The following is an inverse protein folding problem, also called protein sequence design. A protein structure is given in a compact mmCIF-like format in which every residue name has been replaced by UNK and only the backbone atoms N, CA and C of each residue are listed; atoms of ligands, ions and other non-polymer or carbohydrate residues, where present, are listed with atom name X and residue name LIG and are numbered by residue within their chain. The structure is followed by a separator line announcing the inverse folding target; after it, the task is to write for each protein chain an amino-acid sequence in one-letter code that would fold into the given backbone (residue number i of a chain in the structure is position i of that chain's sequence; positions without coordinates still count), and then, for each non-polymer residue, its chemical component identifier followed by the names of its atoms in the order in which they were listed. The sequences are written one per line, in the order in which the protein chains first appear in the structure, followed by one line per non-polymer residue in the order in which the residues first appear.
data_IF_350216380224
#
_entry.id   IF_350216380224
#
_cell.length_a   1.000
_cell.length_b   1.000
_cell.length_c   1.000
_cell.angle_alpha   90.00
_cell.angle_beta   90.00
_cell.angle_gamma   90.00
#
_symmetry.space_group_name_H-M   'P 1'
#
loop_
_entity.id
_entity.type
_entity.pdbx_description
1 polymer ?
#
# COMPACT_ATOMS: atom_id res chain seq x y z
N UNK A 1 26.02 -8.09 8.90
CA UNK A 1 24.53 -8.58 8.25
C UNK A 1 24.46 -9.31 6.67
N UNK A 2 25.74 -9.17 6.17
CA UNK A 2 25.28 -9.89 4.71
C UNK A 2 26.12 -11.21 4.67
N UNK A 3 26.68 -11.72 5.77
CA UNK A 3 27.50 -12.95 5.71
C UNK A 3 26.56 -14.28 6.05
N UNK A 4 25.34 -14.30 6.12
CA UNK A 4 24.89 -15.56 6.15
C UNK A 4 23.40 -15.64 5.22
N UNK A 5 23.87 -15.78 4.26
CA UNK A 5 23.32 -15.53 2.83
C UNK A 5 22.76 -17.06 2.10
N UNK A 6 23.45 -18.03 3.15
CA UNK A 6 23.36 -19.72 1.70
C UNK A 6 23.94 -20.89 3.17
N UNK A 7 22.85 -20.93 3.75
CA UNK A 7 23.14 -22.39 3.89
C UNK A 7 22.10 -23.55 3.35
N UNK A 8 22.05 -23.28 2.02
CA UNK A 8 21.86 -24.58 1.17
C UNK A 8 22.78 -25.26 1.00
N UNK A 9 22.12 -26.58 1.27
CA UNK A 9 23.25 -27.60 1.34
C UNK A 9 23.85 -28.49 -0.37
N UNK A 10 24.29 -27.17 -0.65
CA UNK A 10 24.84 -26.91 -1.94
C UNK A 10 26.87 -26.65 -1.49
N UNK A 11 27.05 -27.84 -1.72
CA UNK A 11 28.60 -27.96 -1.96
C UNK A 11 29.40 -26.65 -1.84
N UNK A 12 30.11 -26.73 -0.45
CA UNK A 12 30.75 -25.71 -0.02
C UNK A 12 31.90 -26.05 0.38
N UNK A 13 33.40 -25.69 -0.44
CA UNK A 13 35.02 -26.17 -0.13
C UNK A 13 35.44 -25.17 0.51
N UNK A 14 36.53 -25.44 1.44
CA UNK A 14 36.92 -24.89 2.14
C UNK A 14 38.66 -24.54 0.96
N UNK A 15 39.06 -22.99 0.86
CA UNK A 15 39.98 -22.70 0.48
C UNK A 15 41.12 -21.62 1.50
N UNK A 16 42.89 -21.92 1.04
CA UNK A 16 43.30 -20.32 2.09
C UNK A 16 42.77 -19.30 1.45
N UNK A 17 42.71 -18.31 2.23
CA UNK A 17 42.53 -16.80 2.04
C UNK A 17 43.66 -16.13 0.57
N UNK A 18 42.60 -16.05 -0.32
CA UNK A 18 44.19 -15.38 -1.12
C UNK A 18 44.57 -14.02 -0.48
N UNK A 19 45.80 -13.85 -0.26
CA UNK A 19 46.49 -12.90 0.46
C UNK A 19 46.27 -11.67 -0.44
N UNK A 20 45.84 -10.59 0.43
CA UNK A 20 45.20 -9.03 -0.35
C UNK A 20 47.28 -8.86 -0.89
N UNK A 21 47.04 -7.90 -2.30
CA UNK A 21 48.24 -7.31 -3.05
C UNK A 21 48.46 -6.45 -1.76
N UNK A 22 49.58 -6.36 -0.61
CA UNK A 22 49.86 -5.20 0.14
C UNK A 22 50.61 -4.38 -0.74
N UNK A 23 50.47 -3.20 -0.76
CA UNK A 23 50.65 -1.77 -1.16
C UNK A 23 52.00 -1.62 -0.96
N UNK A 24 53.29 -1.87 -1.79
CA UNK A 24 54.19 -1.91 -1.99
C UNK A 24 55.03 -0.57 -1.45
N UNK A 25 55.76 -0.67 -0.71
CA UNK A 25 56.30 0.03 0.00
C UNK A 25 57.56 0.16 1.03
N UNK A 26 58.48 -0.09 0.89
CA UNK A 26 60.31 -0.70 1.01
C UNK A 26 60.21 -0.44 2.94
N UNK A 27 61.28 -1.58 3.08
CA UNK A 27 62.78 -1.92 2.88
C UNK A 27 63.43 -3.42 3.32
N UNK A 28 64.12 -4.40 3.14
CA UNK A 28 64.53 -5.58 3.55
C UNK A 28 65.13 -5.35 4.55
N UNK A 29 65.23 -6.88 4.71
CA UNK A 29 65.98 -7.74 5.69
C UNK A 29 65.47 -7.62 7.29
N UNK A 30 64.44 -8.32 7.86
CA UNK A 30 64.98 -9.56 8.73
C UNK A 30 64.14 -10.97 8.05
N UNK A 31 65.27 -11.76 8.55
CA UNK A 31 64.54 -13.41 8.41
C UNK A 31 64.68 -13.70 10.11
N UNK A 32 63.45 -14.40 10.37
CA UNK A 32 63.10 -14.29 12.07
C UNK A 32 62.07 -15.97 11.77
N UNK A 33 62.00 -16.52 12.38
CA UNK A 33 61.70 -18.11 12.29
C UNK A 33 60.10 -18.58 11.66
N UNK A 34 59.99 -19.39 10.57
CA UNK A 34 58.75 -19.71 10.06
C UNK A 34 57.91 -20.30 11.65
N UNK A 35 56.55 -19.84 11.86
CA UNK A 35 55.57 -20.31 12.74
C UNK A 35 54.42 -19.66 11.14
N UNK A 36 53.99 -21.65 11.07
CA UNK A 36 53.07 -21.29 10.00
C UNK A 36 51.91 -21.07 10.35
N UNK A 37 51.59 -18.89 9.86
CA UNK A 37 50.61 -18.41 9.43
C UNK A 37 49.50 -19.17 9.10
N UNK A 38 48.56 -19.96 9.78
CA UNK A 38 47.30 -20.71 9.09
C UNK A 38 46.53 -19.89 8.45
N UNK A 39 46.55 -19.84 7.60
CA UNK A 39 45.92 -19.29 6.38
C UNK A 39 44.43 -19.66 6.77
N UNK A 40 44.07 -18.58 7.12
CA UNK A 40 42.34 -18.15 7.19
C UNK A 40 41.58 -19.53 5.90
N UNK A 41 40.75 -20.06 6.55
CA UNK A 41 40.40 -20.82 5.57
C UNK A 41 38.79 -20.22 5.61
N UNK A 42 38.83 -20.02 4.05
CA UNK A 42 37.56 -19.45 3.41
C UNK A 42 36.56 -20.38 2.84
N UNK A 43 35.34 -20.22 3.15
CA UNK A 43 34.11 -21.28 2.92
C UNK A 43 33.81 -20.63 1.68
N UNK A 44 34.02 -21.28 0.38
CA UNK A 44 33.43 -21.09 -1.07
C UNK A 44 32.62 -22.08 -1.79
N UNK A 45 31.64 -21.08 -2.03
CA UNK A 45 30.32 -22.08 -2.62
C UNK A 45 30.80 -22.76 -4.33
N UNK A 46 30.10 -23.30 -4.61
CA UNK A 46 30.62 -24.40 -6.40
C UNK A 46 30.06 -24.17 -7.15
N UNK A 47 28.62 -23.89 -7.23
CA UNK A 47 27.46 -23.64 -7.85
C UNK A 47 27.97 -22.08 -8.82
N UNK A 48 27.15 -22.13 -9.54
CA UNK A 48 27.11 -21.11 -10.64
C UNK A 48 26.11 -20.03 -9.90
N UNK A 49 26.06 -18.88 -9.27
CA UNK A 49 25.64 -18.07 -8.51
C UNK A 49 25.86 -17.14 -9.18
N UNK A 50 24.51 -16.49 -10.18
CA UNK A 50 24.16 -15.17 -10.96
C UNK A 50 24.62 -13.65 -10.23
N UNK A 51 24.92 -13.48 -8.92
CA UNK A 51 24.44 -12.46 -8.11
C UNK A 51 24.11 -12.87 -6.47
N UNK A 52 24.33 -12.08 -5.79
CA UNK A 52 24.17 -12.14 -4.57
C UNK A 52 22.76 -11.60 -4.14
N UNK A 53 22.44 -11.82 -2.86
CA UNK A 53 20.76 -11.90 -2.77
C UNK A 53 20.31 -10.38 -2.57
N UNK A 54 21.19 -9.57 -1.97
CA UNK A 54 21.27 -7.92 -2.47
C UNK A 54 20.93 -7.73 -3.48
N UNK A 55 21.00 -8.42 -5.02
CA UNK A 55 20.82 -7.87 -6.52
C UNK A 55 19.56 -8.70 -6.77
N UNK A 56 18.91 -8.87 -5.81
CA UNK A 56 17.73 -9.98 -6.00
C UNK A 56 16.67 -8.64 -6.74
N UNK A 57 15.90 -8.84 -7.84
CA UNK A 57 14.99 -7.68 -8.46
C UNK A 57 14.22 -7.47 -7.41
N UNK A 58 13.40 -6.28 -7.27
CA UNK A 58 12.81 -5.81 -6.27
C UNK A 58 11.44 -6.36 -6.90
N UNK A 59 11.06 -6.92 -8.01
CA UNK A 59 9.38 -7.12 -8.12
C UNK A 59 9.52 -8.42 -7.92
N UNK A 60 10.71 -9.01 -7.66
CA UNK A 60 10.75 -10.98 -7.33
C UNK A 60 11.12 -10.79 -5.70
N UNK A 61 11.31 -9.92 -5.61
CA UNK A 61 11.13 -10.00 -4.06
C UNK A 61 9.26 -9.49 -3.08
N UNK A 62 9.11 -8.55 -3.86
CA UNK A 62 7.64 -8.50 -3.48
C UNK A 62 6.57 -9.66 -4.15
N UNK A 63 6.87 -10.45 -5.39
CA UNK A 63 6.43 -11.57 -5.71
C UNK A 63 6.00 -12.22 -5.17
N UNK A 64 7.34 -12.54 -4.23
CA UNK A 64 7.83 -13.97 -3.26
C UNK A 64 7.00 -13.68 -2.50
N UNK A 65 6.96 -12.48 -1.40
CA UNK A 65 6.83 -12.54 -0.31
C UNK A 65 4.85 -12.20 -0.33
N UNK A 66 4.22 -11.74 -1.14
CA UNK A 66 2.77 -11.79 -1.93
C UNK A 66 2.26 -12.97 -2.11
N UNK A 67 2.87 -14.13 -2.89
CA UNK A 67 2.68 -15.30 -3.29
C UNK A 67 2.57 -16.46 -1.84
N UNK A 68 3.78 -16.12 -0.94
CA UNK A 68 3.84 -16.77 0.57
C UNK A 68 3.10 -16.55 1.08
N UNK A 69 2.41 -14.92 1.30
CA UNK A 69 1.37 -14.42 1.89
C UNK A 69 -0.28 -15.04 1.19
N UNK A 70 -0.57 -14.84 0.00
CA UNK A 70 -1.17 -15.74 -0.81
C UNK A 70 -1.87 -17.04 -0.40
N UNK A 71 -0.78 -17.93 -0.20
CA UNK A 71 -1.04 -19.44 0.10
C UNK A 71 -1.53 -19.20 1.75
N UNK A 72 -1.33 -18.67 2.29
CA UNK A 72 -1.87 -19.01 3.75
C UNK A 72 -3.43 -17.99 3.52
N UNK A 73 -3.47 -17.01 2.52
CA UNK A 73 -4.96 -15.98 2.17
C UNK A 73 -5.90 -16.87 1.72
N UNK A 74 -5.39 -17.87 1.28
CA UNK A 74 -6.54 -18.49 0.09
C UNK A 74 -7.32 -19.72 0.82
N UNK A 75 -7.31 -20.34 1.98
CA UNK A 75 -8.49 -20.80 2.90
C UNK A 75 -9.47 -19.74 3.53
N UNK A 76 -9.10 -18.87 4.01
CA UNK A 76 -9.82 -18.20 4.58
C UNK A 76 -11.16 -16.99 3.46
N UNK A 77 -10.45 -17.80 2.48
CA UNK A 77 -11.26 -16.35 1.16
C UNK A 77 -10.68 -14.85 1.26
N UNK A 78 -9.70 -15.01 1.28
CA UNK A 78 -8.93 -14.00 1.13
C UNK A 78 -7.68 -13.93 0.18
N UNK A 79 -7.69 -12.67 -0.32
CA UNK A 79 -6.65 -12.55 -1.33
C UNK A 79 -5.28 -11.36 -1.17
N UNK A 80 -4.24 -11.23 -1.49
CA UNK A 80 -3.03 -10.45 -1.27
C UNK A 80 -3.31 -9.67 -2.78
N UNK A 81 -3.13 -8.53 -2.54
CA UNK A 81 -3.40 -7.57 -3.79
C UNK A 81 -2.80 -6.50 -3.82
N UNK A 82 -2.01 -5.93 -4.98
CA UNK A 82 -1.16 -4.74 -4.90
C UNK A 82 -2.27 -3.00 -4.83
N UNK A 83 -1.58 -2.57 -4.11
CA UNK A 83 -2.38 -0.78 -3.73
C UNK A 83 -2.78 -0.59 -5.39
N UNK A 84 -4.48 -0.38 -5.85
CA UNK A 84 -4.45 0.83 -6.74
C UNK A 84 -4.32 2.06 -7.03
N UNK A 85 -4.41 2.55 -5.75
CA UNK A 85 -4.03 4.01 -5.37
C UNK A 85 -2.62 3.92 -4.86
N UNK A 86 -1.89 5.28 -4.88
CA UNK A 86 -0.53 5.40 -3.99
C UNK A 86 -0.65 5.43 -2.49
N UNK A 87 -0.31 4.60 -1.61
CA UNK A 87 -0.64 5.22 -0.40
C UNK A 87 -0.09 5.86 0.18
N UNK A 88 -1.13 6.31 0.78
CA UNK A 88 -0.53 7.94 1.55
C UNK A 88 -1.30 8.35 3.16
N UNK A 89 -0.37 8.03 3.59
CA UNK A 89 -0.93 8.13 5.21
C UNK A 89 -1.15 10.08 5.55
N UNK A 90 -2.41 9.99 5.69
CA UNK A 90 -3.10 11.45 5.89
C UNK A 90 -2.21 11.98 7.49
N UNK A 91 -1.70 13.26 7.47
CA UNK A 91 -1.19 13.77 8.75
C UNK A 91 -2.34 15.12 8.95
N UNK A 92 -2.91 15.79 9.22
CA UNK A 92 -3.63 16.79 8.85
C UNK A 92 -3.80 17.33 7.46
N UNK A 93 -3.22 18.47 7.27
CA UNK A 93 -2.97 18.59 6.12
C UNK A 93 -2.04 18.21 4.81
N UNK A 94 -1.31 17.17 5.49
CA UNK A 94 0.12 16.53 4.61
C UNK A 94 -0.80 15.02 4.15
N UNK A 95 0.06 14.72 3.13
CA UNK A 95 -0.42 13.73 2.85
C UNK A 95 1.10 12.57 2.55
N UNK A 96 1.35 12.11 3.84
CA UNK A 96 2.58 11.52 3.08
C UNK A 96 2.73 10.70 2.54
N UNK A 97 3.81 9.92 1.30
CA UNK A 97 3.70 9.04 1.29
C UNK A 97 4.54 7.87 1.37
N UNK A 98 4.20 6.56 1.82
CA UNK A 98 4.83 5.21 2.08
C UNK A 98 4.33 4.24 1.37
N UNK A 99 5.81 3.41 1.03
CA UNK A 99 5.37 2.38 0.43
C UNK A 99 4.36 1.29 1.29
N UNK A 100 3.76 0.84 0.38
CA UNK A 100 3.04 0.03 0.38
C UNK A 100 3.00 -1.41 -0.67
N UNK A 101 3.61 -2.83 -0.33
CA UNK A 101 3.84 -3.44 -1.30
C UNK A 101 2.59 -4.54 -2.13
N UNK A 102 1.90 -5.01 -0.83
CA UNK A 102 0.43 -5.49 -1.41
C UNK A 102 -0.33 -5.21 0.00
N UNK A 103 -1.54 -5.72 0.47
CA UNK A 103 -2.73 -5.39 0.99
C UNK A 103 -2.83 -6.78 0.77
N UNK A 104 -3.73 -7.85 2.18
CA UNK A 104 -4.27 -8.85 2.40
C UNK A 104 -5.65 -8.15 2.28
N UNK A 105 -6.65 -8.95 2.03
CA UNK A 105 -8.35 -8.69 1.80
C UNK A 105 -9.07 -9.57 1.98
N UNK A 106 -10.45 -9.41 2.36
CA UNK A 106 -11.35 -10.62 2.04
C UNK A 106 -12.03 -10.32 0.76
N UNK A 107 -12.38 -11.47 -0.02
CA UNK A 107 -13.29 -11.35 -1.10
C UNK A 107 -14.94 -11.01 -0.81
N UNK A 108 -15.61 -10.75 -1.16
CA UNK A 108 -16.85 -10.15 -0.39
C UNK A 108 -17.67 -11.15 -0.30
N UNK A 109 -18.84 -11.18 0.35
CA UNK A 109 -19.92 -12.75 -0.02
C UNK A 109 -20.40 -12.17 -1.16
N UNK A 110 -20.80 -11.08 -1.62
CA UNK A 110 -21.70 -10.72 -2.60
C UNK A 110 -20.96 -10.88 -3.75
N UNK A 111 -21.31 -12.40 -4.70
CA UNK A 111 -20.55 -12.36 -5.58
C UNK A 111 -20.51 -11.30 -7.06
N UNK A 112 -21.40 -10.16 -7.32
CA UNK A 112 -21.75 -9.31 -8.59
C UNK A 112 -20.60 -8.46 -7.74
N UNK A 113 -20.02 -7.71 -6.43
CA UNK A 113 -19.34 -7.07 -5.80
C UNK A 113 -17.73 -7.85 -5.85
N UNK A 114 -17.25 -9.00 -5.71
CA UNK A 114 -16.70 -10.02 -6.36
C UNK A 114 -16.15 -9.73 -7.80
N UNK A 115 -16.91 -10.25 -8.45
CA UNK A 115 -17.03 -10.03 -9.88
C UNK A 115 -16.01 -8.79 -10.05
N UNK A 116 -16.67 -7.79 -9.60
CA UNK A 116 -16.13 -6.37 -10.18
C UNK A 116 -14.61 -5.74 -9.81
N UNK A 117 -14.11 -6.80 -8.76
CA UNK A 117 -12.43 -6.79 -8.31
C UNK A 117 -12.99 -5.75 -6.68
N UNK A 118 -13.77 -6.32 -6.35
CA UNK A 118 -14.01 -5.14 -5.03
C UNK A 118 -12.85 -6.18 -3.86
N UNK A 119 -12.81 -5.40 -3.03
CA UNK A 119 -12.33 -6.42 -1.78
C UNK A 119 -12.70 -5.65 -0.45
N UNK A 120 -12.86 -6.90 0.55
CA UNK A 120 -13.32 -6.28 1.89
C UNK A 120 -12.01 -5.74 2.89
N UNK A 121 -11.61 -4.83 3.06
CA UNK A 121 -10.28 -4.93 4.46
C UNK A 121 -9.99 -3.69 4.64
N UNK A 122 -8.41 -3.43 4.43
CA UNK A 122 -7.60 -4.27 4.99
C UNK A 122 -7.55 -5.04 6.01
N UNK A 123 -7.13 -6.59 6.07
CA UNK A 123 -7.01 -7.14 6.80
C UNK A 123 -5.32 -7.20 7.76
N UNK A 124 -4.52 -7.16 6.87
CA UNK A 124 -2.81 -6.69 7.34
C UNK A 124 -1.84 -5.93 5.82
N UNK A 125 -1.34 -5.43 5.93
CA UNK A 125 -0.21 -4.70 4.87
C UNK A 125 1.01 -5.84 4.80
N UNK A 126 1.53 -5.58 3.81
CA UNK A 126 2.96 -6.07 3.14
C UNK A 126 3.97 -4.73 2.56
N UNK A 127 5.10 -4.79 3.04
CA UNK A 127 6.13 -4.48 2.81
C UNK A 127 7.68 -4.83 2.86
N UNK A 128 7.73 -4.73 1.44
CA UNK A 128 9.11 -5.55 0.81
C UNK A 128 9.95 -4.16 0.68
N UNK A 129 11.34 -4.49 1.59
CA UNK A 129 12.54 -3.45 1.16
C UNK A 129 13.02 -3.56 0.04
N UNK A 130 12.95 -2.27 -0.57
CA UNK A 130 14.22 -2.67 -2.08
C UNK A 130 15.72 -2.47 -0.69
N UNK A 131 15.83 -1.50 0.05
CA UNK A 131 17.61 -1.70 0.63
C UNK A 131 17.38 -2.78 1.36
N UNK A 132 19.01 -2.78 0.89
CA UNK A 132 19.53 -4.35 1.94
C UNK A 132 20.44 -3.81 2.96
N UNK A 133 20.99 -2.44 2.97
CA UNK A 133 22.17 -1.55 3.79
C UNK A 133 21.72 -0.77 4.70
N UNK A 134 21.18 -0.68 5.91
CA UNK A 134 20.73 -0.06 7.01
C UNK A 134 21.35 1.04 7.61
N UNK A 135 22.87 1.12 7.49
CA UNK A 135 24.08 1.14 8.15
C UNK A 135 25.38 1.61 7.52
N UNK A 136 25.68 2.77 7.95
CA UNK A 136 27.22 2.98 7.23
C UNK A 136 27.86 2.08 7.71
N UNK A 137 29.57 1.97 7.40
CA UNK A 137 30.54 1.24 7.99
C UNK A 137 30.63 1.43 9.19
N UNK A 138 30.79 2.77 9.98
CA UNK A 138 30.98 3.48 11.24
C UNK A 138 29.54 3.31 12.09
N UNK A 139 29.11 3.02 11.51
CA UNK A 139 27.56 3.48 12.23
C UNK A 139 26.90 2.44 13.69
N UNK A 140 26.63 2.86 14.20
CA UNK A 140 26.27 2.05 15.58
C UNK A 140 24.54 1.57 15.93
N UNK A 141 24.86 0.32 15.92
CA UNK A 141 23.35 -0.18 16.09
C UNK A 141 22.17 0.58 16.70
N UNK A 142 21.16 0.80 15.88
CA UNK A 142 19.89 1.60 16.58
C UNK A 142 20.11 2.95 16.78
N UNK A 143 21.22 3.90 15.76
CA UNK A 143 21.84 5.01 15.57
C UNK A 143 21.79 5.72 14.45
N UNK A 144 21.91 4.80 13.48
CA UNK A 144 22.09 4.78 12.20
C UNK A 144 20.65 5.95 11.31
N UNK A 145 20.83 6.98 11.05
CA UNK A 145 19.92 7.54 10.20
C UNK A 145 19.02 6.40 9.14
N UNK A 146 19.52 5.55 8.55
CA UNK A 146 18.52 5.15 7.59
C UNK A 146 17.88 3.68 8.68
N UNK A 147 18.40 3.37 9.44
CA UNK A 147 17.42 2.33 10.33
C UNK A 147 16.10 3.14 11.12
N UNK A 148 16.73 4.34 11.50
CA UNK A 148 15.11 4.65 12.12
C UNK A 148 14.63 5.27 11.37
N UNK A 149 15.25 5.70 10.07
CA UNK A 149 13.66 5.91 8.71
C UNK A 149 13.10 4.41 8.20
N UNK A 150 13.71 3.34 8.32
CA UNK A 150 13.38 2.22 8.30
C UNK A 150 12.19 1.56 9.27
N UNK A 151 12.07 2.07 10.79
CA UNK A 151 11.44 2.07 11.31
C UNK A 151 10.05 2.91 11.15
N UNK A 152 10.14 4.48 10.80
CA UNK A 152 9.03 4.72 10.45
C UNK A 152 8.41 4.52 9.28
N UNK A 153 9.06 4.15 8.10
CA UNK A 153 8.21 3.69 7.32
C UNK A 153 7.47 1.88 7.75
N UNK A 154 7.78 1.46 8.27
CA UNK A 154 6.75 -0.06 9.13
C UNK A 154 5.79 1.12 9.71
N UNK A 155 6.05 1.74 10.35
CA UNK A 155 5.29 2.73 11.49
C UNK A 155 4.11 3.45 11.12
N UNK A 156 4.73 4.21 10.10
CA UNK A 156 3.81 4.44 8.82
C UNK A 156 3.17 3.88 8.06
N UNK A 157 3.60 2.68 7.93
CA UNK A 157 2.78 1.75 6.79
C UNK A 157 1.34 1.44 8.21
N UNK A 158 1.17 0.59 8.83
CA UNK A 158 1.07 0.15 10.07
C UNK A 158 -0.32 1.34 10.26
N UNK A 159 0.34 2.55 10.51
CA UNK A 159 -1.15 3.78 10.76
C UNK A 159 -1.83 4.14 9.40
N UNK A 160 -1.26 3.74 7.63
CA UNK A 160 -1.94 3.69 6.69
C UNK A 160 -2.93 2.68 7.27
N UNK A 161 -2.55 1.66 7.29
CA UNK A 161 -3.82 0.67 7.21
C UNK A 161 -4.68 0.68 8.95
N UNK A 162 -4.45 1.21 9.78
CA UNK A 162 -5.20 1.85 10.76
C UNK A 162 -6.08 2.74 10.39
N UNK A 163 -5.86 3.98 9.61
CA UNK A 163 -6.71 4.91 9.26
C UNK A 163 -7.61 4.10 7.82
N UNK A 164 -7.41 3.64 7.12
CA UNK A 164 -7.64 2.87 5.85
C UNK A 164 -9.10 1.97 6.88
N UNK A 165 -8.83 1.11 7.71
CA UNK A 165 -9.53 0.00 8.22
C UNK A 165 -10.74 1.18 8.97
N UNK A 166 -10.36 2.49 9.21
CA UNK A 166 -11.27 3.42 10.21
C UNK A 166 -11.96 4.09 9.47
N UNK A 167 -11.71 4.07 8.12
CA UNK A 167 -12.99 4.23 7.44
C UNK A 167 -14.15 3.65 6.77
N UNK A 168 -14.18 2.88 7.94
CA UNK A 168 -15.50 1.52 7.49
C UNK A 168 -16.53 2.56 8.48
N UNK A 169 -17.52 2.69 8.03
CA UNK A 169 -18.98 3.93 7.74
C UNK A 169 -18.73 5.10 7.79
N UNK A 170 -17.38 5.65 7.36
CA UNK A 170 -16.97 6.78 7.07
C UNK A 170 -17.24 6.97 5.72
N UNK A 171 -17.77 8.56 5.37
CA UNK A 171 -17.41 8.96 3.92
C UNK A 171 -16.48 9.63 3.82
N UNK A 172 -15.79 9.58 2.33
CA UNK A 172 -14.68 10.81 2.33
C UNK A 172 -14.63 11.67 1.90
N UNK A 173 -14.47 12.83 2.22
CA UNK A 173 -14.47 14.41 2.16
C UNK A 173 -12.98 14.46 1.37
N UNK A 174 -13.49 15.16 0.21
CA UNK A 174 -11.62 15.45 -0.62
C UNK A 174 -11.37 16.37 -0.13
N UNK A 175 -10.09 16.76 -0.57
CA UNK A 175 -9.20 17.61 0.00
C UNK A 175 -9.65 18.95 -1.16
N UNK A 176 -10.07 19.98 0.08
CA UNK A 176 -10.85 21.41 -0.66
C UNK A 176 -12.46 21.15 -1.36
N UNK A 177 -12.89 20.05 -1.36
CA UNK A 177 -14.18 20.03 -1.11
C UNK A 177 -15.14 20.96 -0.21
N UNK A 178 -15.99 21.51 -0.94
CA UNK A 178 -16.77 22.63 -0.46
C UNK A 178 -16.08 24.08 -0.06
N UNK A 179 -14.93 24.43 -0.58
CA UNK A 179 -14.18 25.17 0.02
C UNK A 179 -13.98 26.13 -1.45
N UNK A 180 -14.36 27.49 -1.23
CA UNK A 180 -15.09 28.68 -1.78
C UNK A 180 -13.86 28.65 -3.63
N UNK A 181 -12.84 28.64 -3.07
CA UNK A 181 -11.36 28.21 -4.49
C UNK A 181 -11.58 26.78 -5.11
N UNK A 182 -13.02 26.39 -4.68
CA UNK A 182 -12.79 25.18 -5.74
C UNK A 182 -14.20 25.21 -5.84
N UNK A 183 -15.33 25.25 -5.77
CA UNK A 183 -16.72 25.80 -5.84
C UNK A 183 -17.16 26.94 -6.86
N UNK A 184 -16.55 27.98 -6.84
CA UNK A 184 -17.09 29.34 -7.65
C UNK A 184 -15.92 29.27 -8.81
N UNK A 185 -17.07 29.38 -9.64
CA UNK A 185 -16.26 30.03 -11.08
C UNK A 185 -15.06 31.38 -10.89
N UNK A 186 -13.96 31.21 -11.15
CA UNK A 186 -13.26 32.54 -10.82
C UNK A 186 -13.48 33.19 -12.39
N UNK A 187 -13.08 34.91 -12.32
CA UNK A 187 -13.32 35.81 -12.75
C UNK A 187 -12.83 35.45 -14.28
N UNK A 188 -14.56 35.24 -15.55
CA UNK A 188 -13.66 34.66 -17.01
C UNK A 188 -13.89 33.00 -17.12
N UNK A 189 -14.28 32.53 -16.00
CA UNK A 189 -13.94 31.33 -16.05
C UNK A 189 -15.46 30.31 -16.80
N UNK A 190 -15.60 28.96 -16.95
CA UNK A 190 -16.96 28.38 -17.43
C UNK A 190 -16.85 27.84 -16.27
N UNK A 191 -18.59 27.89 -15.92
CA UNK A 191 -19.15 27.37 -14.93
C UNK A 191 -18.27 25.82 -14.41
N UNK A 192 -18.27 26.15 -12.97
CA UNK A 192 -18.06 24.83 -12.43
C UNK A 192 -19.02 23.25 -12.19
N UNK A 193 -19.48 23.29 -12.96
CA UNK A 193 -20.35 21.91 -13.03
C UNK A 193 -19.57 20.84 -12.87
N UNK A 194 -19.35 20.20 -11.39
CA UNK A 194 -18.97 19.57 -10.98
C UNK A 194 -18.95 17.74 -11.45
N UNK A 195 -18.01 17.22 -11.53
CA UNK A 195 -17.65 15.73 -11.97
C UNK A 195 -18.83 15.23 -12.87
N UNK A 196 -19.08 14.89 -14.58
CA UNK A 196 -19.60 14.57 -15.24
C UNK A 196 -19.51 12.84 -15.29
N UNK A 197 -18.54 12.03 -14.33
CA UNK A 197 -18.06 11.02 -14.59
C UNK A 197 -18.56 10.08 -12.69
N UNK A 198 -19.17 10.88 -12.19
CA UNK A 198 -19.32 10.06 -11.00
C UNK A 198 -21.08 10.24 -10.74
N UNK A 199 -21.99 9.84 -11.86
CA UNK A 199 -23.07 9.26 -11.66
C UNK A 199 -23.80 8.28 -10.69
N UNK A 200 -23.70 8.63 -9.58
CA UNK A 200 -24.21 7.57 -8.22
C UNK A 200 -25.70 7.31 -8.89
N UNK A 201 -25.64 6.07 -8.97
CA UNK A 201 -27.02 4.97 -9.53
C UNK A 201 -28.41 5.38 -8.68
N UNK A 202 -28.52 6.71 -7.90
CA UNK A 202 -29.42 7.15 -7.30
C UNK A 202 -30.74 7.35 -8.30
N UNK A 203 -31.51 6.79 -8.41
CA UNK A 203 -32.87 6.40 -9.07
C UNK A 203 -33.56 7.45 -7.88
N UNK A 204 -33.88 8.71 -8.26
CA UNK A 204 -34.59 9.72 -7.90
C UNK A 204 -34.23 10.79 -8.55
N UNK A 205 -35.38 11.02 -9.89
CA UNK A 205 -35.45 12.44 -10.43
C UNK A 205 -36.79 12.63 -9.50
N UNK A 206 -36.56 13.93 -9.23
CA UNK A 206 -37.69 14.48 -8.92
C UNK A 206 -38.53 15.49 -9.97
N UNK A 207 -39.96 14.91 -10.48
CA UNK A 207 -40.83 15.64 -11.68
C UNK A 207 -41.57 16.86 -11.33
N UNK A 208 -40.48 18.65 -12.02
CA UNK A 208 -41.51 19.77 -11.88
C UNK A 208 -40.47 20.40 -12.84
N UNK A 209 -41.06 20.98 -14.19
CA UNK A 209 -42.75 21.69 -14.29
C UNK A 209 -42.46 21.65 -15.93
N UNK A 210 -43.57 21.19 -16.23
CA UNK A 210 -44.20 22.25 -17.47
C UNK A 210 -44.40 23.33 -17.50
N UNK A 211 -43.94 24.79 -18.25
CA UNK A 211 -44.98 24.75 -19.62
C UNK A 211 -44.45 26.05 -20.02
N UNK A 212 -44.80 26.04 -21.49
CA UNK A 212 -44.70 27.81 -22.37
C UNK A 212 -43.63 27.34 -23.71
N UNK A 213 -44.43 27.49 -24.70
CA UNK A 213 -44.64 28.10 -25.62
C UNK A 213 -44.53 27.82 -26.80
N UNK A 214 -45.19 27.46 -27.99
CA UNK A 214 -45.53 27.48 -29.38
C UNK A 214 -45.16 28.60 -30.01
N UNK A 215 -44.26 28.61 -31.29
CA UNK A 215 -44.98 29.66 -32.41
C UNK A 215 -44.24 29.17 -33.52
N UNK A 216 -45.14 28.48 -34.47
CA UNK A 216 -44.67 28.32 -36.08
C UNK A 216 -44.32 29.90 -36.92
N UNK A 217 -43.11 29.24 -37.83
CA UNK A 217 -43.71 29.38 -39.38
C UNK A 217 -42.12 29.89 -39.89
N UNK A 218 -42.18 28.70 -41.58
CA UNK A 218 -42.35 29.58 -42.84
C UNK A 218 -41.34 28.96 -43.65
N UNK A 219 -40.67 28.65 -44.20
CA UNK A 219 -40.34 29.55 -45.65
C UNK A 219 -38.93 28.63 -46.42
N UNK A 220 -39.03 28.21 -47.33
CA UNK A 220 -38.19 28.15 -48.82
C UNK A 220 -36.64 27.71 -48.58
N UNK A 221 -36.22 26.99 -49.61
CA UNK A 221 -35.31 27.08 -50.48
C UNK A 221 -33.95 25.91 -50.94
N UNK A 222 -34.61 25.38 -51.82
CA UNK A 222 -33.70 24.46 -52.70
C UNK A 222 -32.29 23.88 -52.89
N UNK A 223 -31.40 22.82 -52.95
CA UNK A 223 -30.41 22.97 -53.82
C UNK A 223 -29.24 22.34 -53.23
N UNK A 224 -28.21 21.29 -53.45
CA UNK A 224 -28.55 19.89 -54.17
C UNK A 224 -27.79 18.79 -53.02
N UNK A 225 -28.26 17.65 -53.65
CA UNK A 225 -27.73 16.43 -52.96
C UNK A 225 -27.00 15.55 -54.27
N UNK A 226 -25.79 14.92 -54.00
CA UNK A 226 -25.33 13.83 -54.86
C UNK A 226 -24.77 12.71 -53.57
N UNK A 227 -25.67 11.90 -54.03
CA UNK A 227 -25.74 10.48 -54.26
C UNK A 227 -25.07 9.71 -54.44
N UNK A 228 -24.94 8.88 -52.45
CA UNK A 228 -24.37 7.34 -52.88
C UNK A 228 -25.37 7.04 -51.36
N UNK A 229 -26.71 7.03 -51.79
CA UNK A 229 -26.60 5.47 -51.05
C UNK A 229 -26.57 4.74 -50.10
N UNK A 230 -27.77 5.26 -48.57
CA UNK A 230 -28.25 4.43 -48.26
C UNK A 230 -27.97 3.19 -47.21
N UNK A 231 -28.15 2.93 -46.43
CA UNK A 231 -29.30 3.19 -45.57
C UNK A 231 -28.97 3.51 -44.10
N UNK A 232 -29.00 4.11 -43.30
CA UNK A 232 -29.63 3.71 -41.72
C UNK A 232 -30.75 4.63 -41.42
N UNK A 233 -32.12 4.37 -41.04
CA UNK A 233 -33.34 4.92 -40.07
C UNK A 233 -33.03 5.25 -38.49
N UNK A 234 -33.92 6.13 -38.04
CA UNK A 234 -33.88 6.79 -37.35
C UNK A 234 -34.01 6.92 -36.02
N UNK A 235 -32.67 6.79 -34.80
CA UNK A 235 -33.04 6.55 -33.29
C UNK A 235 -31.58 6.51 -33.18
N UNK A 236 -31.45 7.28 -32.59
CA UNK A 236 -30.81 8.09 -31.10
C UNK A 236 -30.15 9.66 -31.44
N UNK A 237 -31.00 10.77 -30.51
CA UNK A 237 -30.69 11.66 -29.94
C UNK A 237 -30.02 11.24 -29.23
N UNK A 238 -28.68 11.02 -29.10
CA UNK A 238 -27.54 11.21 -27.91
C UNK A 238 -27.74 12.29 -27.61
N UNK A 239 -28.56 13.05 -27.00
CA UNK A 239 -28.21 15.00 -25.99
C UNK A 239 -27.59 14.30 -24.83
N UNK A 240 -26.32 14.95 -24.69
CA UNK A 240 -25.31 14.95 -23.44
C UNK A 240 -23.53 14.48 -24.61
N UNK A 241 -23.28 14.86 -25.35
CA UNK A 241 -21.57 15.31 -25.30
C UNK A 241 -21.30 16.57 -25.00
N UNK A 242 -21.12 15.95 -23.61
CA UNK A 242 -20.40 17.33 -22.94
C UNK A 242 -19.13 17.33 -23.73
N UNK A 243 -18.72 18.48 -24.14
CA UNK A 243 -17.60 19.10 -25.00
C UNK A 243 -16.02 18.41 -23.57
N UNK A 244 -15.33 18.05 -24.29
CA UNK A 244 -13.97 17.58 -23.58
C UNK A 244 -13.53 18.48 -23.84
N UNK A 245 -13.07 18.91 -22.28
CA UNK A 245 -12.45 20.39 -21.97
C UNK A 245 -10.65 19.83 -22.57
N UNK A 246 -10.37 21.24 -22.99
CA UNK A 246 -8.89 21.07 -23.49
C UNK A 246 -8.01 21.37 -22.40
N UNK A 247 -6.83 20.88 -22.51
CA UNK A 247 -5.65 21.09 -21.35
C UNK A 247 -6.17 22.36 -20.77
N UNK A 248 -5.97 23.32 -21.39
CA UNK A 248 -5.81 24.76 -20.78
C UNK A 248 -7.19 25.27 -20.20
N UNK A 249 -8.20 24.98 -20.55
CA UNK A 249 -9.71 24.50 -19.85
C UNK A 249 -9.62 24.35 -18.21
N UNK A 250 -9.09 23.05 -18.65
CA UNK A 250 -8.72 22.13 -17.26
C UNK A 250 -7.84 22.94 -16.31
N UNK A 251 -6.82 23.66 -16.78
CA UNK A 251 -6.10 23.84 -15.94
C UNK A 251 -6.40 25.61 -15.24
N UNK A 252 -7.64 25.85 -15.99
CA UNK A 252 -8.07 27.22 -15.84
C UNK A 252 -9.17 26.97 -14.30
N UNK A 253 -9.75 25.61 -14.19
CA UNK A 253 -10.69 24.98 -13.41
C UNK A 253 -9.39 24.76 -12.10
N UNK A 254 -9.69 25.35 -10.57
CA UNK A 254 -9.44 24.62 -9.54
C UNK A 254 -10.44 23.75 -9.03
N UNK A 255 -10.27 22.38 -9.00
CA UNK A 255 -10.72 21.30 -8.49
C UNK A 255 -10.94 20.74 -7.14
N UNK A 256 -11.82 20.55 -6.16
CA UNK A 256 -11.36 18.79 -5.30
C UNK A 256 -10.43 18.33 -5.54
N UNK A 257 -9.37 17.83 -4.89
CA UNK A 257 -8.14 17.15 -5.17
C UNK A 257 -9.02 15.60 -5.65
N UNK A 258 -8.45 14.74 -5.89
CA UNK A 258 -8.68 13.65 -6.40
C UNK A 258 -8.90 12.47 -5.02
N UNK A 259 -10.11 11.47 -5.10
CA UNK A 259 -10.41 10.91 -4.20
C UNK A 259 -9.10 10.29 -3.77
N UNK A 260 -8.57 10.11 -2.41
CA UNK A 260 -7.66 9.05 -1.54
C UNK A 260 -8.04 7.91 -1.03
N UNK A 261 -9.60 7.47 -1.52
CA UNK A 261 -9.81 6.45 -0.91
C UNK A 261 -9.86 5.29 -2.52
N UNK A 262 -10.16 3.98 -2.27
CA UNK A 262 -10.00 3.57 -3.49
C UNK A 262 -11.13 2.58 -3.36
N UNK A 263 -12.03 2.65 -4.71
CA UNK A 263 -13.53 2.73 -4.91
C UNK A 263 -13.47 1.23 -5.03
N UNK A 264 -12.76 0.39 -5.30
CA UNK A 264 -12.74 -1.16 -5.17
C UNK A 264 -11.86 -1.72 -4.14
N UNK A 265 -11.87 -1.05 -2.94
CA UNK A 265 -12.20 -1.31 -1.41
C UNK A 265 -13.20 -0.85 -0.65
N UNK A 266 -13.98 -1.89 -0.16
CA UNK A 266 -14.83 -1.21 1.14
C UNK A 266 -14.34 -1.51 2.09
N UNK A 267 -13.68 -0.42 3.23
CA UNK A 267 -13.26 -0.29 4.00
C UNK A 267 -13.50 -0.99 5.17
N UNK A 268 -13.27 -1.96 5.89
CA UNK A 268 -13.90 -2.74 6.89
C UNK A 268 -12.77 -2.77 8.62
N UNK A 269 -12.87 -2.82 9.62
CA UNK A 269 -12.20 -3.47 11.11
C UNK A 269 -12.64 -4.65 11.24
N UNK A 270 -12.30 -5.64 10.53
CA UNK A 270 -12.10 -6.51 10.26
C UNK A 270 -11.42 -7.47 11.16
N UNK A 271 -11.81 -8.68 12.22
CA UNK A 271 -11.05 -8.79 13.65
C UNK A 271 -10.93 -7.94 14.65
N UNK A 272 -11.22 -6.88 14.59
CA UNK A 272 -11.37 -5.88 16.09
C UNK A 272 -12.10 -6.35 16.99
N UNK A 273 -11.62 -5.99 18.30
CA UNK A 273 -12.33 -6.09 18.96
C UNK A 273 -13.60 -5.36 19.62
N UNK A 274 -14.67 -6.07 19.60
CA UNK A 274 -16.04 -4.84 19.91
C UNK A 274 -15.89 -3.95 20.84
N UNK A 275 -16.33 -2.73 21.14
CA UNK A 275 -16.54 -1.62 22.19
C UNK A 275 -15.02 -1.06 22.44
N UNK A 276 -13.63 -1.68 22.38
CA UNK A 276 -12.59 -1.37 21.99
C UNK A 276 -12.01 -0.03 21.65
N UNK A 277 -11.56 0.72 22.07
CA UNK A 277 -11.55 2.14 21.54
C UNK A 277 -9.52 1.48 20.71
N UNK A 278 -9.65 0.74 20.93
CA UNK A 278 -7.95 0.55 20.27
C UNK A 278 -8.25 -0.91 19.32
N UNK A 279 -7.21 -0.32 18.58
CA UNK A 279 -7.29 -1.71 16.79
C UNK A 279 -6.03 -2.43 17.20
N UNK A 280 -6.18 -3.76 16.55
CA UNK A 280 -4.54 -4.10 16.39
C UNK A 280 -4.06 -4.49 14.90
N UNK A 281 -3.33 -4.03 14.73
CA UNK A 281 -3.00 -3.86 13.16
C UNK A 281 -1.68 -4.86 12.86
N UNK A 282 -1.80 -5.38 11.49
CA UNK A 282 -0.76 -6.54 11.50
C UNK A 282 0.18 -5.98 10.23
N UNK A 283 1.38 -6.38 9.99
CA UNK A 283 2.33 -6.03 8.83
C UNK A 283 2.99 -7.45 8.64
N UNK A 284 3.35 -7.72 7.40
CA UNK A 284 4.02 -8.16 7.03
C UNK A 284 5.18 -7.82 6.32
N UNK A 285 6.45 -7.53 7.23
CA UNK A 285 7.71 -6.66 6.70
C UNK A 285 8.28 -7.55 5.96
N UNK A 286 9.56 -7.55 4.98
CA UNK A 286 10.12 -7.58 4.25
C UNK A 286 11.79 -7.26 3.93
N UNK A 287 12.82 -8.14 4.23
CA UNK A 287 14.20 -7.53 3.35
C UNK A 287 14.69 -8.61 3.01
N UNK A 288 14.82 -8.49 1.32
CA UNK A 288 15.15 -9.76 0.66
C UNK A 288 14.19 -10.69 0.64
N UNK A 289 14.73 -12.28 1.26
CA UNK A 289 13.88 -13.09 1.59
C UNK A 289 13.79 -13.70 2.85
N UNK A 290 14.20 -12.68 3.62
CA UNK A 290 13.64 -12.84 5.40
C UNK A 290 12.60 -11.82 5.69
N UNK A 291 11.17 -12.76 6.40
CA UNK A 291 10.08 -12.27 6.63
C UNK A 291 9.81 -11.68 8.48
N UNK A 292 9.02 -10.91 8.65
CA UNK A 292 8.90 -10.54 10.15
C UNK A 292 7.41 -9.92 10.24
N UNK A 293 7.12 -10.24 11.18
CA UNK A 293 5.73 -9.99 11.60
C UNK A 293 5.67 -9.03 12.72
N UNK A 294 4.98 -7.73 12.00
CA UNK A 294 4.77 -6.98 13.04
C UNK A 294 2.93 -6.70 13.54
N UNK A 295 3.29 -6.02 14.58
CA UNK A 295 1.42 -5.79 15.46
C UNK A 295 1.44 -4.29 16.13
N UNK A 296 1.30 -3.44 15.64
CA UNK A 296 0.67 -1.97 15.84
C UNK A 296 -0.03 -2.39 16.79
N UNK A 297 -0.51 -1.79 18.22
CA UNK A 297 -1.74 -1.55 18.71
C UNK A 297 -2.17 -0.23 19.32
N UNK A 298 -3.10 0.52 18.33
CA UNK A 298 -3.44 1.85 18.09
C UNK A 298 -4.76 2.09 18.62
N UNK A 299 -4.77 3.51 19.52
CA UNK A 299 -6.08 3.97 20.13
C UNK A 299 -6.89 4.78 19.07
N UNK A 300 -8.17 4.85 18.85
CA UNK A 300 -8.60 5.49 17.94
C UNK A 300 -8.28 7.19 18.14
N UNK A 301 -8.17 7.50 19.09
CA UNK A 301 -7.63 9.17 19.32
C UNK A 301 -6.63 9.46 19.09
N UNK A 302 -5.36 8.16 18.78
CA UNK A 302 -4.35 8.62 18.19
C UNK A 302 -4.61 8.98 16.96
N UNK A 303 -5.28 7.97 15.73
CA UNK A 303 -5.42 8.08 14.91
C UNK A 303 -6.07 9.35 14.44
N UNK A 304 -7.60 9.49 14.85
CA UNK A 304 -7.62 10.91 14.73
C UNK A 304 -6.90 12.04 14.95
N UNK A 305 -6.37 12.51 16.18
CA UNK A 305 -5.25 13.54 16.22
C UNK A 305 -4.25 13.52 14.75
N UNK A 306 -3.94 12.55 14.83
CA UNK A 306 -3.12 12.40 13.68
C UNK A 306 -3.14 12.72 12.13
N UNK A 307 -4.72 12.40 11.26
CA UNK A 307 -5.81 13.10 10.70
C UNK A 307 -6.34 14.28 10.39
N UNK A 308 -6.64 14.46 11.74
CA UNK A 308 -7.62 15.63 11.25
C UNK A 308 -6.96 16.79 12.76
N UNK A 309 -6.13 16.25 13.87
CA UNK A 309 -5.98 16.73 15.05
C UNK A 309 -6.85 17.49 16.19
N UNK A 310 -7.99 16.80 16.12
CA UNK A 310 -8.89 16.88 16.54
C UNK A 310 -9.54 15.39 16.96
N UNK A 311 -10.35 15.01 18.62
CA UNK A 311 -10.84 13.77 18.51
C UNK A 311 -12.13 14.07 19.89
N UNK A 312 -13.03 13.65 19.63
CA UNK A 312 -14.36 13.19 20.73
C UNK A 312 -13.99 11.80 21.47
N UNK A 313 -13.13 10.97 20.91
CA UNK A 313 -13.17 9.75 21.92
C UNK A 313 -12.04 10.40 23.28
N UNK A 314 -12.59 10.04 24.15
CA UNK A 314 -11.61 10.53 25.72
C UNK A 314 -10.25 9.94 25.50
N UNK A 315 -9.72 10.54 26.58
CA UNK A 315 -8.19 10.86 26.64
C UNK A 315 -8.44 9.48 28.06
N UNK A 316 -8.54 8.32 27.36
CA UNK A 316 -8.27 7.00 28.30
C UNK A 316 -7.46 6.43 28.59
N UNK A 317 -6.75 5.06 29.21
CA UNK A 317 -5.81 4.11 29.29
C UNK A 317 -7.07 3.05 28.95
N UNK A 318 -6.01 2.15 28.37
CA UNK A 318 -6.53 0.73 28.43
C UNK A 318 -6.69 -0.36 29.68
N UNK A 319 -7.08 -1.39 29.57
CA UNK A 319 -6.78 -2.86 30.52
C UNK A 319 -5.93 -3.26 31.16
N UNK A 320 -4.87 -2.96 30.09
CA UNK A 320 -3.22 -3.42 29.94
C UNK A 320 -2.36 -1.71 30.37
N UNK A 321 -2.80 -0.38 30.55
CA UNK A 321 -2.52 0.38 31.04
C UNK A 321 -1.97 1.23 29.85
N UNK A 322 -2.48 0.73 28.35
CA UNK A 322 -1.54 1.54 27.58
C UNK A 322 -1.84 3.07 27.04
N UNK A 323 -1.64 3.83 27.42
CA UNK A 323 -1.91 5.41 27.31
C UNK A 323 -2.37 5.60 25.69
N UNK A 324 -3.46 6.13 25.51
CA UNK A 324 -3.86 6.73 24.06
C UNK A 324 -2.88 7.32 22.88
N UNK A 325 -1.90 7.99 23.67
CA UNK A 325 -0.68 8.80 22.91
C UNK A 325 0.63 7.76 22.89
N UNK A 326 0.28 6.48 23.25
CA UNK A 326 1.31 5.51 23.13
C UNK A 326 1.43 4.52 22.03
N UNK A 327 2.32 4.22 21.22
CA UNK A 327 2.28 3.20 20.09
C UNK A 327 2.93 2.44 20.47
N UNK A 328 2.48 1.03 20.67
CA UNK A 328 3.42 -0.35 21.16
C UNK A 328 3.17 -1.21 19.97
N UNK A 329 4.70 -1.41 19.44
CA UNK A 329 5.02 -1.72 18.34
C UNK A 329 5.52 -3.32 19.00
N UNK A 330 5.12 -4.27 18.03
CA UNK A 330 6.18 -5.93 18.62
C UNK A 330 6.89 -5.71 17.18
N UNK A 331 7.89 -6.82 16.76
CA UNK A 331 8.24 -7.47 15.92
C UNK A 331 8.68 -8.72 16.25
N UNK A 332 8.39 -9.82 15.93
CA UNK A 332 8.83 -11.19 15.39
C UNK A 332 10.58 -11.29 15.19
N UNK A 333 10.99 -12.11 15.58
CA UNK A 333 12.30 -12.48 14.57
C UNK A 333 12.47 -12.32 13.22
N UNK A 334 13.01 -12.10 12.52
CA UNK A 334 13.38 -12.36 11.26
C UNK A 334 13.79 -14.10 10.85
N UNK A 335 12.34 -14.26 9.85
CA UNK A 335 12.77 -15.53 9.13
C UNK A 335 13.19 -15.78 8.26
N UNK A 336 14.11 -16.60 7.41
CA UNK A 336 14.41 -16.57 6.55
C UNK A 336 13.47 -18.07 6.06
N UNK A 337 12.87 -17.61 4.69
CA UNK A 337 11.90 -18.27 4.01
C UNK A 337 12.65 -19.14 3.23
N UNK A 338 13.76 -19.46 2.59
CA UNK A 338 14.70 -20.33 2.48
C UNK A 338 14.87 -21.13 2.74
N UNK A 339 14.99 -21.44 4.25
CA UNK A 339 15.13 -22.27 5.26
C UNK A 339 14.04 -22.76 5.42
N UNK A 340 13.67 -24.51 5.68
CA UNK A 340 12.75 -25.11 5.50
C UNK A 340 12.04 -24.89 6.74
N UNK A 341 12.78 -25.01 7.55
CA UNK A 341 11.74 -24.65 9.54
C UNK A 341 11.57 -23.37 9.68
N UNK A 342 12.09 -22.31 9.47
CA UNK A 342 11.79 -21.08 9.58
C UNK A 342 10.40 -20.42 8.71
N UNK A 343 10.52 -21.17 7.42
CA UNK A 343 9.59 -20.60 6.86
C UNK A 343 8.31 -21.51 6.65
N UNK A 344 8.51 -22.57 7.76
CA UNK A 344 7.15 -23.60 8.06
C UNK A 344 6.43 -22.54 9.56
N UNK A 345 7.65 -22.06 10.16
CA UNK A 345 7.09 -21.01 11.34
C UNK A 345 6.55 -19.67 10.72
N UNK A 346 7.52 -18.95 10.28
CA UNK A 346 6.51 -17.21 9.41
C UNK A 346 5.51 -18.24 9.15
N UNK A 347 4.78 -19.57 8.16
CA UNK A 347 3.74 -19.40 7.39
C UNK A 347 2.86 -19.53 8.64
N UNK A 348 2.70 -20.58 9.90
CA UNK A 348 2.09 -20.52 10.75
C UNK A 348 1.63 -18.99 11.38
N UNK A 349 2.68 -18.26 11.17
CA UNK A 349 2.61 -16.67 11.95
C UNK A 349 1.44 -15.79 10.92
N UNK A 350 1.98 -16.14 9.85
CA UNK A 350 0.83 -15.41 9.05
C UNK A 350 -0.72 -16.11 8.63
N UNK A 351 -0.86 -17.06 8.94
CA UNK A 351 -1.78 -18.43 9.00
C UNK A 351 -2.48 -17.33 10.31
N UNK A 352 -2.24 -17.57 11.38
CA UNK A 352 -2.51 -17.37 12.48
C UNK A 352 -3.00 -15.66 12.56
N UNK A 353 -2.22 -14.88 11.88
CA UNK A 353 -3.00 -13.72 11.65
C UNK A 353 -4.37 -13.80 11.33
N UNK A 354 -4.85 -14.30 10.05
CA UNK A 354 -5.76 -14.77 9.32
C UNK A 354 -6.92 -15.62 9.95
N UNK A 355 -6.33 -16.19 11.49
CA UNK A 355 -7.40 -17.26 11.76
C UNK A 355 -7.94 -16.23 13.05
N UNK A 356 -6.87 -15.33 13.19
CA UNK A 356 -6.81 -14.22 14.53
C UNK A 356 -8.55 -13.20 14.16
N UNK A 357 -7.72 -12.70 12.90
CA UNK A 357 -8.91 -11.47 12.30
C UNK A 357 -10.32 -12.25 11.72
N UNK A 358 -10.01 -13.16 11.51
CA UNK A 358 -11.11 -13.84 10.33
C UNK A 358 -12.29 -14.62 11.62
N UNK A 359 -11.61 -15.01 13.11
CA UNK A 359 -12.25 -15.44 13.88
C UNK A 359 -13.91 -15.23 13.60
N UNK A 360 -14.67 -16.23 14.50
CA UNK A 360 -16.21 -15.56 14.48
C UNK A 360 -16.26 -15.05 15.82
N UNK A 361 -16.71 -14.16 15.41
CA UNK A 361 -17.60 -12.67 16.99
C UNK A 361 -18.61 -13.53 17.22
N UNK A 362 -18.35 -13.76 19.00
CA UNK A 362 -18.74 -14.32 20.02
C UNK A 362 -20.23 -13.63 19.43
N UNK A 363 -21.44 -13.52 19.13
CA UNK A 363 -22.68 -12.96 19.09
C UNK A 363 -23.30 -12.84 17.35
N UNK A 364 -22.67 -13.22 16.36
CA UNK A 364 -23.02 -13.44 15.44
C UNK A 364 -23.65 -14.89 14.48
#
# INVERSE_FOLDING_TARGET
MAQYWDSSLDNYYDRPATPQPESSGGDPMDVDDGKPTQSEMVTMYTGRRTGAGHEMPEDIREETIRSFTEMAAWPFGCQASMPTLPPRLTVRTLLFPIRQSFGAARSPKDRQLARKGVMEGPLFTGQCRPETTFRGADEKPGSGVSEVCDLYREVGAMLLAAQERAREGMTEVKPGEGKWWATRPRWGGAPNDGIEGDANNSDEQPATAAESGKQDAGGSGSRKRSKHGHAAGPGSRRSGNGRRLSNSERWKQVQPGPSVWDKRMTYMQIGKIQDSPFDDIYMVSSINHHLAILHLRVHRRYLDMLTTGESEWPAGTDSTGQGWDELRLRRTRWYDVLDGGERVEAFQGVWRIFHYLMRRREGS
#
